data_IF_234169168047
#
_entry.id   IF_234169168047
#
_cell.length_a   1.000
_cell.length_b   1.000
_cell.length_c   1.000
_cell.angle_alpha   90.00
_cell.angle_beta   90.00
_cell.angle_gamma   90.00
#
_symmetry.space_group_name_H-M   'P 1'
#
loop_
_entity.id
_entity.type
_entity.pdbx_description
1 polymer ?
#
# COMPACT_ATOMS: atom_id res chain seq x y z
N UNK A 1 -14.00 6.27 1.67
CA UNK A 1 -12.70 6.29 0.15
C UNK A 1 -12.58 7.49 -0.69
N UNK A 2 -11.37 7.68 -0.71
CA UNK A 2 -11.21 8.74 -2.19
C UNK A 2 -11.50 8.49 -2.91
N UNK A 3 -11.86 9.57 -4.47
CA UNK A 3 -12.50 9.29 -5.40
C UNK A 3 -11.34 8.46 -7.02
N UNK A 4 -9.94 9.01 -6.73
CA UNK A 4 -9.01 7.93 -6.77
C UNK A 4 -9.59 6.48 -6.72
N UNK A 5 -9.32 6.06 -5.01
CA UNK A 5 -9.65 4.65 -5.36
C UNK A 5 -10.37 4.49 -5.73
N UNK A 6 -11.50 4.87 -5.71
CA UNK A 6 -13.02 4.86 -6.33
C UNK A 6 -12.33 4.21 -8.07
N UNK A 7 -11.93 5.36 -8.23
CA UNK A 7 -11.20 4.92 -10.08
C UNK A 7 -10.64 3.69 -10.19
N UNK A 8 -10.05 3.46 -9.33
CA UNK A 8 -8.97 2.36 -9.39
C UNK A 8 -9.86 1.07 -9.71
N UNK A 9 -10.67 1.07 -8.13
CA UNK A 9 -11.44 -0.16 -7.76
C UNK A 9 -12.04 -0.58 -9.03
N UNK A 10 -12.79 0.64 -9.51
CA UNK A 10 -13.36 0.53 -10.58
C UNK A 10 -13.13 -0.36 -12.44
N UNK A 11 -11.80 0.20 -12.32
CA UNK A 11 -11.30 -0.20 -13.22
C UNK A 11 -10.50 -1.93 -13.48
N UNK A 12 -10.14 -2.08 -14.96
CA UNK A 12 -10.31 -3.33 -15.65
C UNK A 12 -9.37 -4.19 -15.07
N UNK A 13 -8.28 -3.12 -14.36
CA UNK A 13 -7.02 -3.93 -14.18
C UNK A 13 -7.50 -4.17 -12.51
N UNK A 14 -7.92 -3.74 -11.92
CA UNK A 14 -8.43 -4.22 -9.76
C UNK A 14 -8.89 -5.77 -10.58
N UNK A 15 -8.60 -6.85 -10.13
CA UNK A 15 -8.76 -8.28 -10.11
C UNK A 15 -8.92 -8.47 -9.00
N UNK A 16 -9.87 -8.89 -7.87
CA UNK A 16 -9.78 -9.04 -6.52
C UNK A 16 -9.30 -10.73 -6.70
N UNK A 17 -8.73 -11.27 -5.43
CA UNK A 17 -8.90 -12.91 -5.13
C UNK A 17 -9.85 -13.50 -4.93
N UNK A 18 -10.05 -14.73 -5.37
CA UNK A 18 -11.10 -16.01 -4.69
C UNK A 18 -10.73 -16.70 -3.41
N UNK A 19 -10.57 -15.62 -2.46
CA UNK A 19 -10.44 -16.17 -0.78
C UNK A 19 -8.90 -16.80 -0.45
N UNK A 20 -8.27 -15.70 -0.96
CA UNK A 20 -6.98 -16.31 -1.02
C UNK A 20 -6.22 -16.25 0.55
N UNK A 21 -5.28 -17.02 0.83
CA UNK A 21 -5.11 -16.41 2.41
C UNK A 21 -3.53 -16.12 2.05
N UNK A 22 -2.95 -14.73 2.33
CA UNK A 22 -1.79 -14.35 2.04
C UNK A 22 -1.17 -13.95 3.55
N UNK A 23 -0.08 -14.29 3.73
CA UNK A 23 0.91 -14.09 4.73
C UNK A 23 1.41 -12.63 4.46
N UNK A 24 1.09 -11.62 5.02
CA UNK A 24 1.61 -10.07 4.69
C UNK A 24 2.73 -9.68 5.67
N UNK A 25 3.92 -8.85 5.57
CA UNK A 25 4.34 -7.74 6.32
C UNK A 25 4.85 -6.57 5.76
N UNK A 26 4.63 -6.30 6.36
CA UNK A 26 4.49 -4.27 6.29
C UNK A 26 6.16 -4.10 7.12
N UNK A 27 6.63 -3.61 6.11
CA UNK A 27 7.73 -2.44 6.18
C UNK A 27 7.46 -0.99 6.76
N UNK A 28 7.88 -0.58 7.84
CA UNK A 28 7.95 0.68 8.29
C UNK A 28 8.63 1.88 7.73
N UNK A 29 8.07 3.31 7.59
CA UNK A 29 8.88 3.92 6.71
C UNK A 29 10.50 4.56 7.52
N UNK A 30 10.10 4.34 8.85
CA UNK A 30 11.10 4.07 9.81
C UNK A 30 12.41 4.10 9.72
N UNK A 31 12.10 2.19 8.90
CA UNK A 31 13.27 1.37 8.22
C UNK A 31 14.42 1.66 7.22
N UNK A 32 13.56 2.93 6.51
CA UNK A 32 14.47 3.41 5.33
C UNK A 32 14.99 4.76 6.00
N UNK A 33 16.18 5.11 4.96
CA UNK A 33 17.08 6.19 5.46
C UNK A 33 16.27 7.50 4.05
N UNK A 34 16.18 8.59 4.54
CA UNK A 34 14.81 9.64 4.41
C UNK A 34 15.62 9.59 2.17
N UNK A 35 16.44 9.61 1.98
CA UNK A 35 16.78 8.83 0.62
C UNK A 35 16.60 8.12 -0.14
N UNK A 36 15.90 7.01 0.57
CA UNK A 36 15.32 5.84 0.01
C UNK A 36 13.83 5.57 0.25
N UNK A 37 13.17 6.62 1.04
CA UNK A 37 11.58 6.97 0.84
C UNK A 37 10.49 6.44 -0.52
N UNK A 38 11.54 5.98 -1.67
CA UNK A 38 11.10 5.93 -3.03
C UNK A 38 10.54 4.28 -2.86
N UNK A 39 9.94 4.76 -4.14
CA UNK A 39 8.84 3.16 -4.11
C UNK A 39 9.64 1.92 -4.87
N UNK A 40 11.12 2.40 -5.77
CA UNK A 40 11.76 1.78 -6.57
C UNK A 40 12.37 0.73 -5.43
N UNK A 41 13.15 2.10 -4.43
CA UNK A 41 14.44 1.37 -3.34
C UNK A 41 13.57 0.65 -2.14
N UNK A 42 11.92 0.84 -2.05
CA UNK A 42 11.10 0.24 -0.99
C UNK A 42 11.21 -1.20 -1.82
N UNK A 43 10.39 -1.36 -3.04
CA UNK A 43 10.50 -2.42 -3.67
C UNK A 43 12.17 -3.43 -3.78
N UNK A 44 13.21 -2.56 -4.16
CA UNK A 44 14.49 -3.53 -4.16
C UNK A 44 14.77 -4.10 -2.65
N UNK A 45 14.82 -3.30 -1.50
CA UNK A 45 14.48 -3.85 0.07
C UNK A 45 13.52 -4.57 0.05
N UNK A 46 12.66 -5.22 -0.35
CA UNK A 46 11.54 -6.04 -0.14
C UNK A 46 11.96 -7.39 -0.63
N UNK A 47 12.67 -7.13 -2.53
CA UNK A 47 12.86 -8.01 -3.07
C UNK A 47 13.93 -9.00 -1.99
N UNK A 48 15.16 -8.21 -1.50
CA UNK A 48 15.84 -8.26 -0.90
C UNK A 48 15.74 -9.67 0.14
N UNK A 49 14.37 -9.16 1.05
CA UNK A 49 13.80 -9.81 1.78
C UNK A 49 13.12 -10.83 1.40
N UNK A 50 12.82 -11.54 -0.19
CA UNK A 50 11.95 -12.05 -0.69
C UNK A 50 10.33 -11.86 -0.18
N UNK A 51 10.35 -10.73 -0.06
CA UNK A 51 9.06 -10.09 -0.13
C UNK A 51 8.57 -9.76 -1.69
N UNK A 52 7.25 -9.69 -1.71
CA UNK A 52 6.70 -9.72 -3.48
C UNK A 52 5.63 -8.86 -3.35
N UNK A 53 5.48 -8.31 -4.48
CA UNK A 53 4.43 -7.23 -4.96
C UNK A 53 2.72 -7.99 -4.55
N UNK A 54 1.88 -7.87 -4.02
CA UNK A 54 0.77 -8.12 -3.86
C UNK A 54 -0.28 -7.85 -4.57
N UNK A 55 -1.66 -8.53 -4.55
CA UNK A 55 -2.97 -8.10 -4.99
C UNK A 55 -2.84 -6.52 -4.84
N UNK A 56 -3.42 -5.79 -4.89
CA UNK A 56 -3.77 -4.75 -4.54
C UNK A 56 -5.63 -4.19 -4.06
N UNK A 57 -6.63 -5.72 -3.84
CA UNK A 57 -7.27 -6.50 -2.39
C UNK A 57 -6.86 -5.85 -1.34
N UNK A 58 -5.71 -6.32 -1.10
CA UNK A 58 -4.70 -6.10 0.01
C UNK A 58 -4.92 -5.22 0.79
N UNK A 59 -5.03 -3.99 0.19
CA UNK A 59 -5.44 -2.82 1.05
C UNK A 59 -6.64 -2.16 1.04
N UNK A 60 -7.55 -3.35 0.44
CA UNK A 60 -9.52 -2.91 1.22
C UNK A 60 -9.13 -3.92 2.29
N UNK A 61 -8.57 -5.37 2.53
CA UNK A 61 -9.04 -5.92 3.74
C UNK A 61 -7.47 -5.47 4.45
N UNK A 62 -6.73 -4.71 4.77
CA UNK A 62 -5.99 -3.77 5.96
C UNK A 62 -7.18 -3.05 6.47
N UNK A 63 -7.56 -2.33 5.34
CA UNK A 63 -8.26 -1.40 5.82
C UNK A 63 -10.02 -1.80 6.58
N UNK A 64 -10.56 -2.98 6.16
CA UNK A 64 -11.61 -3.74 6.92
C UNK A 64 -10.98 -4.30 7.94
N UNK A 65 -9.60 -5.04 8.11
CA UNK A 65 -9.11 -5.59 9.33
C UNK A 65 -8.83 -4.80 10.62
N UNK A 66 -8.32 -3.46 10.02
CA UNK A 66 -7.29 -2.45 11.18
C UNK A 66 -8.09 -1.84 11.27
N UNK A 67 -8.87 -0.91 12.55
CA UNK A 67 -9.03 -0.04 13.21
C UNK A 67 -7.81 1.53 12.68
N UNK A 68 -8.08 2.50 13.01
CA UNK A 68 -7.38 3.75 13.14
C UNK A 68 -6.67 4.08 14.51
N UNK A 69 -7.05 3.22 15.13
CA UNK A 69 -6.14 2.88 16.34
C UNK A 69 -5.41 2.30 16.91
N UNK A 70 -5.44 1.31 15.96
CA UNK A 70 -4.51 -0.36 15.86
C UNK A 70 -3.60 0.27 14.75
N UNK A 71 -3.35 1.03 13.86
CA UNK A 71 -2.55 1.75 12.72
C UNK A 71 -1.71 2.44 13.59
N UNK A 72 -2.52 3.88 14.21
CA UNK A 72 -1.34 4.35 15.20
C UNK A 72 -0.66 3.92 16.19
N UNK A 73 -1.32 2.68 17.03
CA UNK A 73 -0.39 1.81 17.60
C UNK A 73 0.94 1.05 17.06
N UNK A 74 0.41 0.68 15.53
CA UNK A 74 1.32 0.11 15.21
C UNK A 74 2.75 1.43 14.82
N UNK A 75 2.44 2.67 14.97
CA UNK A 75 3.17 3.38 14.67
C UNK A 75 3.40 4.46 13.48
N UNK A 76 2.09 3.68 12.71
CA UNK A 76 2.07 4.37 11.35
C UNK A 76 0.97 4.87 11.08
N UNK A 77 0.99 6.02 10.00
CA UNK A 77 0.15 7.14 9.66
C UNK A 77 -0.93 5.97 8.44
N UNK A 78 -0.28 5.34 7.38
CA UNK A 78 -0.90 4.62 6.53
C UNK A 78 -0.60 3.59 5.99
N UNK A 79 -0.90 2.38 5.58
CA UNK A 79 -0.01 1.13 4.89
C UNK A 79 -0.79 1.23 3.50
N UNK A 80 0.75 1.37 2.56
CA UNK A 80 0.57 1.14 1.42
C UNK A 80 0.40 -0.29 0.90
N UNK A 81 -0.60 -0.94 0.14
CA UNK A 81 -0.22 -2.27 -0.66
C UNK A 81 0.31 -2.20 -1.64
N UNK A 82 1.82 -3.01 -1.74
CA UNK A 82 2.73 -2.55 -2.90
C UNK A 82 2.45 -3.28 -3.94
N UNK A 83 1.34 -3.09 -4.22
CA UNK A 83 0.60 -3.89 -5.70
C UNK A 83 1.17 -3.29 -6.95
N UNK A 84 0.93 -4.33 -8.52
CA UNK A 84 1.41 -3.36 -9.38
C UNK A 84 0.79 -2.31 -9.65
N UNK A 85 1.36 -1.22 -9.96
CA UNK A 85 0.67 0.46 -9.99
C UNK A 85 -0.44 0.10 -11.31
N UNK A 86 -1.75 0.54 -10.68
CA UNK A 86 -2.96 0.66 -12.00
C UNK A 86 -2.95 2.39 -12.13
N UNK A 87 -3.18 2.90 -13.40
CA UNK A 87 -3.72 3.69 -13.97
C UNK A 87 -4.96 4.58 -13.46
N UNK A 88 -4.90 5.53 -12.82
CA UNK A 88 -6.42 6.71 -13.05
C UNK A 88 -6.75 6.79 -14.19
N UNK A 89 -7.60 7.47 -13.91
CA UNK A 89 -8.35 7.96 -15.67
C UNK A 89 -7.40 9.12 -16.29
N UNK A 90 -6.44 9.56 -15.84
CA UNK A 90 -5.72 10.54 -16.08
C UNK A 90 -4.31 9.83 -16.54
N UNK A 91 -4.39 8.09 -16.44
CA UNK A 91 -3.68 7.68 -17.02
C UNK A 91 -1.76 7.15 -15.86
N UNK A 92 -2.40 8.16 -14.74
CA UNK A 92 -1.62 8.23 -13.44
C UNK A 92 -1.28 7.18 -12.60
N UNK A 93 -0.08 6.21 -12.73
CA UNK A 93 0.03 5.09 -11.78
C UNK A 93 -0.05 5.39 -9.99
N UNK A 94 -0.90 4.80 -9.49
CA UNK A 94 -1.66 4.94 -8.27
C UNK A 94 -1.68 3.46 -7.50
N UNK A 95 -1.22 3.85 -6.46
CA UNK A 95 -0.77 2.56 -5.40
C UNK A 95 -2.08 2.51 -4.24
N UNK A 96 -2.77 1.77 -3.85
CA UNK A 96 -3.84 2.03 -2.87
C UNK A 96 -3.61 1.79 -1.16
N UNK A 97 -4.00 2.72 -0.72
CA UNK A 97 -3.69 2.66 0.80
C UNK A 97 -4.78 2.57 1.98
N UNK A 98 -5.00 2.09 3.31
CA UNK A 98 -5.25 2.61 4.21
C UNK A 98 -4.67 3.44 5.20
N UNK A 99 -5.20 4.41 5.34
CA UNK A 99 -5.01 5.26 5.98
C UNK A 99 -6.13 5.74 7.10
N UNK A 100 -4.84 6.05 8.58
CA UNK A 100 -6.26 6.79 9.32
C UNK A 100 -6.42 8.24 9.26
N UNK A 101 -7.45 8.54 9.34
CA UNK A 101 -7.94 10.18 9.20
C UNK A 101 -8.70 10.68 10.53
N UNK A 102 -8.41 12.02 10.84
CA UNK A 102 -9.39 12.18 12.36
C UNK A 102 -10.72 11.88 11.71
N UNK A 103 -11.26 12.35 10.41
CA UNK A 103 -12.66 11.70 9.72
C UNK A 103 -13.10 10.80 8.99
N UNK A 104 -12.22 9.76 9.85
CA UNK A 104 -12.74 8.14 9.53
C UNK A 104 -11.63 7.41 8.75
N UNK A 105 -12.13 6.02 8.74
CA UNK A 105 -11.32 5.44 8.12
C UNK A 105 -11.15 5.55 6.56
N UNK A 106 -10.24 5.40 5.78
CA UNK A 106 -9.54 5.92 4.45
C UNK A 106 -9.18 5.09 4.01
N UNK A 107 -9.70 4.06 3.02
CA UNK A 107 -9.04 3.82 2.01
C UNK A 107 -8.72 4.95 0.59
N UNK A 108 -7.65 5.16 0.00
CA UNK A 108 -7.02 6.26 -0.75
C UNK A 108 -6.07 6.00 -2.10
N UNK A 109 -5.96 6.31 -2.87
CA UNK A 109 -4.77 5.97 -3.86
C UNK A 109 -3.82 6.77 -3.87
N UNK A 110 -2.57 6.41 -3.46
CA UNK A 110 -1.33 7.87 -3.31
C UNK A 110 -0.68 7.66 -5.26
N UNK A 111 -0.37 8.46 -6.01
CA UNK A 111 0.63 8.60 -6.74
C UNK A 111 1.59 8.03 -6.57
N UNK A 112 2.41 7.11 -7.68
CA UNK A 112 3.68 6.62 -7.71
C UNK A 112 4.70 7.32 -8.80
N UNK A 113 5.38 8.42 -8.93
CA UNK A 113 6.26 8.46 -10.25
C UNK A 113 7.80 8.62 -9.29
N UNK A 114 8.92 8.65 -10.29
CA UNK A 114 10.57 8.38 -10.10
C UNK A 114 10.23 9.98 -9.62
N UNK A 115 11.57 9.98 -8.20
CA UNK A 115 11.66 10.63 -7.46
C UNK A 115 10.72 11.44 -6.27
N UNK A 116 9.45 10.57 -6.42
CA UNK A 116 7.96 11.12 -5.23
C UNK A 116 8.80 9.85 -3.93
N UNK A 117 8.48 10.74 -2.69
CA UNK A 117 8.88 10.46 -1.82
C UNK A 117 7.75 9.96 -1.04
N UNK A 118 7.77 8.97 -0.26
CA UNK A 118 7.05 8.51 0.69
C UNK A 118 7.54 9.43 2.14
N UNK A 119 6.87 8.96 3.37
CA UNK A 119 6.73 9.62 4.88
C UNK A 119 7.48 8.18 5.40
N UNK A 120 8.57 8.64 6.32
CA UNK A 120 8.65 7.44 7.42
C UNK A 120 7.61 7.38 8.32
N UNK A 121 6.53 8.18 8.38
CA UNK A 121 4.87 7.58 9.29
C UNK A 121 4.28 6.25 8.40
N UNK A 122 4.85 5.77 6.92
CA UNK A 122 4.15 5.05 5.83
C UNK A 122 4.44 3.51 6.64
N UNK A 123 3.50 2.62 6.56
CA UNK A 123 3.96 1.47 5.99
C UNK A 123 3.46 0.47 4.74
N UNK A 124 4.91 0.07 4.20
CA UNK A 124 4.81 -0.92 2.92
C UNK A 124 4.37 -2.36 3.56
N UNK A 125 3.01 -2.45 2.85
CA UNK A 125 2.65 -4.25 2.62
C UNK A 125 2.91 -4.71 1.65
N UNK A 126 3.77 -6.17 2.03
CA UNK A 126 3.91 -7.14 0.94
C UNK A 126 3.42 -8.60 1.43
N UNK A 127 3.43 -9.52 0.58
CA UNK A 127 3.94 -10.84 1.08
C UNK A 127 5.22 -11.92 1.55
N UNK A 128 5.15 -12.63 2.11
CA UNK A 128 5.82 -13.50 1.99
C UNK A 128 5.83 -14.25 0.62
N UNK A 129 7.36 -14.40 -0.04
CA UNK A 129 7.11 -15.38 -1.01
C UNK A 129 6.36 -17.08 -0.35
N UNK A 130 5.74 -17.61 -0.90
CA UNK A 130 5.60 -18.94 -0.99
C UNK A 130 7.05 -19.53 -0.68
N UNK A 131 7.20 -20.60 -0.22
CA UNK A 131 8.55 -21.28 -0.17
C UNK A 131 8.04 -22.38 -1.37
#
# INVERSE_FOLDING_TARGET
>A
MGDYAKQVLRSTDFKPTSGVTTETVVLPGSFFGDKDLDTAKIRDEAKKRKLVTQNAELACLIREKFRDDEIEAMGLWYIVAMHEPMSDSDGDPRLLDARRDVGGRWLSASYVRPGRRWHRDGGFAFAVSPQ
#
